data_IF_469267939729
#
_entry.id   IF_469267939729
#
_cell.length_a   1.000
_cell.length_b   1.000
_cell.length_c   1.000
_cell.angle_alpha   90.00
_cell.angle_beta   90.00
_cell.angle_gamma   90.00
#
_symmetry.space_group_name_H-M   'P 1'
#
loop_
_entity.id
_entity.type
_entity.pdbx_description
1 polymer ?
#
# COMPACT_ATOMS: atom_id res chain seq x y z
N UNK A 1 0.81 -15.03 -20.64
CA UNK A 1 0.84 -14.61 -19.27
C UNK A 1 1.14 -12.85 -19.00
N UNK A 2 1.46 -12.63 -17.66
CA UNK A 2 0.80 -11.02 -17.40
C UNK A 2 2.05 -10.87 -16.59
N UNK A 3 2.69 -10.09 -16.45
CA UNK A 3 3.16 -8.54 -15.81
C UNK A 3 2.97 -8.21 -14.71
N UNK A 4 2.73 -7.87 -13.29
CA UNK A 4 2.11 -6.99 -12.37
C UNK A 4 3.72 -6.28 -12.28
N UNK A 5 4.00 -4.42 -12.85
CA UNK A 5 4.91 -3.83 -12.25
C UNK A 5 4.50 -2.98 -11.13
N UNK A 6 5.26 -3.54 -10.06
CA UNK A 6 5.16 -2.97 -8.65
C UNK A 6 6.50 -2.40 -8.31
N UNK A 7 6.90 -1.25 -9.03
CA UNK A 7 8.48 -0.44 -8.57
C UNK A 7 8.21 0.71 -7.33
N UNK A 8 7.72 0.08 -6.37
CA UNK A 8 7.78 0.51 -4.91
C UNK A 8 9.56 -0.26 -4.14
N UNK A 9 9.65 0.83 -2.94
CA UNK A 9 10.19 -0.15 -2.60
C UNK A 9 10.20 -0.86 -0.86
N UNK A 10 8.75 -0.36 -0.45
CA UNK A 10 7.93 -0.33 0.58
C UNK A 10 7.41 -1.34 0.89
N UNK A 11 6.86 -2.62 2.08
CA UNK A 11 5.61 -3.27 2.10
C UNK A 11 4.32 -3.00 1.66
N UNK A 12 4.14 -1.59 1.57
CA UNK A 12 2.86 -0.90 0.93
C UNK A 12 2.36 -1.55 -0.48
N UNK A 13 3.55 -1.24 -1.07
CA UNK A 13 2.99 -1.44 -2.95
C UNK A 13 2.96 -2.92 -2.84
N UNK A 14 3.37 -4.08 -2.32
CA UNK A 14 3.34 -5.48 -2.17
C UNK A 14 1.80 -6.15 -2.09
N UNK A 15 1.75 -5.48 -0.55
CA UNK A 15 0.18 -4.94 -0.24
C UNK A 15 -0.64 -5.10 -1.00
N UNK A 16 -0.89 -3.74 -1.11
CA UNK A 16 -1.54 -3.69 -2.95
C UNK A 16 -1.41 -4.61 -3.60
N UNK A 17 -0.47 -4.70 -4.17
CA UNK A 17 -0.63 -6.06 -5.70
C UNK A 17 -1.37 -7.12 -4.99
N UNK A 18 -0.90 -7.99 -4.27
CA UNK A 18 -1.65 -9.08 -3.55
C UNK A 18 -3.01 -8.46 -3.48
N UNK A 19 -3.54 -7.81 -2.91
CA UNK A 19 -4.99 -7.28 -3.07
C UNK A 19 -5.44 -7.17 -4.58
N UNK A 20 -4.81 -6.37 -5.44
CA UNK A 20 -5.33 -6.37 -6.80
C UNK A 20 -5.42 -7.61 -7.51
N UNK A 21 -4.08 -8.58 -7.66
CA UNK A 21 -4.21 -10.02 -7.97
C UNK A 21 -5.45 -10.81 -7.53
N UNK A 22 -5.81 -10.67 -6.17
CA UNK A 22 -7.34 -11.50 -5.66
C UNK A 22 -8.26 -10.71 -5.79
N UNK A 23 -8.60 -9.63 -5.78
CA UNK A 23 -9.54 -8.84 -6.26
C UNK A 23 -10.19 -8.79 -8.20
N UNK A 24 -9.02 -9.16 -8.86
CA UNK A 24 -9.05 -9.27 -10.25
C UNK A 24 -8.97 -10.32 -10.77
N UNK A 25 -8.43 -11.65 -9.29
CA UNK A 25 -7.80 -12.91 -9.68
C UNK A 25 -7.14 -13.35 -11.26
N UNK A 26 -5.89 -12.28 -11.16
CA UNK A 26 -5.04 -12.04 -12.07
C UNK A 26 -3.95 -13.41 -12.25
N UNK A 27 -4.29 -14.19 -10.76
CA UNK A 27 -3.33 -15.47 -10.92
C UNK A 27 -4.13 -16.69 -11.43
N UNK A 28 -4.69 -16.78 -11.74
CA UNK A 28 -5.60 -18.24 -13.17
C UNK A 28 -4.59 -18.47 -14.14
N UNK A 29 -3.75 -17.38 -14.38
CA UNK A 29 -2.32 -17.77 -15.35
C UNK A 29 -1.30 -17.40 -14.51
N UNK A 30 -0.03 -17.64 -15.28
CA UNK A 30 1.52 -16.82 -14.55
C UNK A 30 1.63 -15.35 -14.76
N UNK A 31 1.73 -15.36 -13.51
CA UNK A 31 2.26 -13.39 -13.38
C UNK A 31 3.60 -13.55 -12.96
N UNK A 32 4.29 -12.29 -13.74
CA UNK A 32 5.71 -11.94 -13.24
C UNK A 32 5.40 -10.63 -12.64
N UNK A 33 6.20 -10.73 -11.18
CA UNK A 33 5.68 -9.33 -9.84
C UNK A 33 6.66 -8.86 -10.10
N UNK A 34 7.07 -7.69 -10.75
CA UNK A 34 8.15 -6.84 -11.03
C UNK A 34 8.40 -5.45 -9.82
N UNK A 35 9.21 -5.95 -8.54
CA UNK A 35 9.32 -4.82 -7.45
C UNK A 35 11.01 -5.04 -7.29
N UNK A 36 10.43 -3.51 -6.77
CA UNK A 36 12.39 -2.78 -6.22
C UNK A 36 12.49 -3.21 -4.38
N UNK A 37 11.12 -3.74 -3.97
CA UNK A 37 11.05 -3.57 -2.44
C UNK A 37 12.07 -4.89 -2.17
N UNK A 38 12.90 -4.49 -1.06
CA UNK A 38 13.17 -5.50 -0.10
C UNK A 38 12.63 -6.20 0.44
N UNK A 39 11.51 -6.23 0.80
CA UNK A 39 10.38 -6.78 1.73
C UNK A 39 9.78 -7.93 1.40
N UNK A 40 10.20 -8.83 0.23
CA UNK A 40 9.77 -9.66 -0.60
C UNK A 40 9.95 -11.14 0.00
N UNK A 41 10.68 -10.75 0.97
CA UNK A 41 11.00 -12.21 2.13
C UNK A 41 9.45 -12.51 3.09
N UNK A 42 8.76 -11.37 3.29
CA UNK A 42 7.85 -11.39 4.47
C UNK A 42 6.34 -11.77 3.87
N UNK A 43 6.55 -11.70 2.21
CA UNK A 43 4.98 -12.28 1.24
C UNK A 43 4.98 -13.58 1.51
N UNK A 44 3.61 -14.05 1.30
CA UNK A 44 2.94 -15.46 0.88
C UNK A 44 2.32 -15.12 -0.87
N UNK A 45 2.81 -15.57 -1.89
CA UNK A 45 2.52 -15.10 -2.78
C UNK A 45 1.69 -15.93 -3.30
N UNK A 46 0.41 -15.66 -3.67
CA UNK A 46 -0.43 -16.83 -4.50
C UNK A 46 0.03 -17.68 -5.24
N UNK A 47 -0.44 -18.68 -5.64
CA UNK A 47 0.09 -19.61 -6.84
C UNK A 47 0.05 -19.12 -7.96
N UNK A 48 0.85 -19.28 -9.07
CA UNK A 48 1.53 -18.65 -10.23
C UNK A 48 1.88 -17.33 -9.92
N UNK A 49 2.37 -16.90 -8.93
CA UNK A 49 2.96 -15.26 -9.02
C UNK A 49 4.23 -15.87 -8.46
N UNK A 50 5.21 -15.25 -9.39
CA UNK A 50 6.67 -15.08 -9.54
C UNK A 50 7.33 -13.68 -9.13
N UNK A 51 8.09 -13.82 -8.23
CA UNK A 51 8.71 -12.35 -8.45
C UNK A 51 9.83 -12.10 -9.21
N UNK A 52 10.10 -10.88 -9.88
CA UNK A 52 11.20 -10.56 -10.24
C UNK A 52 11.94 -9.08 -9.59
N UNK A 53 13.05 -9.30 -9.44
CA UNK A 53 13.70 -7.79 -8.64
C UNK A 53 14.20 -6.92 -9.90
N UNK A 54 13.64 -5.83 -10.13
CA UNK A 54 14.24 -4.73 -10.70
C UNK A 54 15.63 -4.58 -10.15
N UNK A 55 16.54 -4.47 -11.02
CA UNK A 55 18.06 -3.94 -11.08
C UNK A 55 17.82 -2.62 -10.47
N UNK A 56 18.55 -2.43 -9.41
CA UNK A 56 19.12 -0.90 -8.64
C UNK A 56 19.32 -0.03 -9.25
N UNK A 57 20.36 -0.44 -10.59
CA UNK A 57 21.22 0.65 -11.21
C UNK A 57 20.44 1.24 -12.45
N UNK A 58 19.10 1.16 -12.60
CA UNK A 58 18.28 1.34 -13.17
C UNK A 58 17.58 2.99 -12.64
N UNK A 59 17.35 3.25 -11.42
CA UNK A 59 17.20 4.14 -10.92
C UNK A 59 17.68 5.91 -11.65
N UNK A 60 18.20 5.33 -12.27
CA UNK A 60 18.74 6.73 -12.72
C UNK A 60 19.29 6.74 -14.05
N UNK A 61 19.28 5.80 -14.98
CA UNK A 61 18.96 5.26 -16.60
C UNK A 61 17.22 5.26 -17.42
N UNK A 62 16.52 5.82 -17.58
CA UNK A 62 15.01 5.65 -17.91
C UNK A 62 15.80 4.66 -19.77
N UNK A 63 16.60 5.04 -20.11
CA UNK A 63 16.20 4.37 -21.36
C UNK A 63 16.88 2.74 -21.23
N UNK A 64 17.72 2.43 -20.18
CA UNK A 64 18.14 1.11 -20.14
C UNK A 64 17.76 0.76 -19.25
N UNK A 65 16.26 1.10 -18.62
CA UNK A 65 15.68 0.69 -17.71
C UNK A 65 14.22 0.03 -18.63
N UNK A 66 13.76 0.85 -20.08
CA UNK A 66 13.02 0.63 -21.03
C UNK A 66 13.48 -0.51 -21.91
N UNK A 67 14.57 -0.31 -22.19
CA UNK A 67 15.52 -1.70 -23.60
C UNK A 67 15.22 -3.08 -22.27
N UNK A 68 15.31 -3.08 -20.66
CA UNK A 68 15.24 -4.18 -20.21
C UNK A 68 13.99 -4.72 -19.93
N UNK A 69 12.66 -3.67 -19.47
CA UNK A 69 11.42 -3.90 -20.08
C UNK A 69 11.23 -4.55 -20.97
N UNK A 70 11.34 -4.19 -22.33
CA UNK A 70 11.05 -4.38 -23.70
C UNK A 70 11.78 -6.17 -23.49
N UNK A 71 12.98 -6.98 -23.29
CA UNK A 71 13.61 -7.67 -23.07
C UNK A 71 13.10 -8.38 -22.47
N UNK A 72 12.55 -8.35 -20.97
CA UNK A 72 11.78 -9.30 -20.37
C UNK A 72 10.31 -9.53 -20.78
N UNK A 73 9.99 -8.39 -21.33
CA UNK A 73 8.00 -8.72 -21.91
C UNK A 73 8.17 -9.49 -23.13
N UNK A 74 9.84 -9.48 -23.66
CA UNK A 74 9.28 -10.18 -25.11
C UNK A 74 9.78 -11.42 -24.75
N UNK A 75 11.26 -11.93 -23.49
CA UNK A 75 11.64 -13.28 -23.37
C UNK A 75 10.77 -14.31 -22.68
N UNK A 76 9.87 -13.57 -21.64
CA UNK A 76 8.57 -13.94 -21.06
C UNK A 76 7.14 -14.14 -21.86
N UNK A 77 7.55 -13.81 -23.05
CA UNK A 77 6.20 -13.62 -23.76
C UNK A 77 4.92 -12.99 -23.10
N UNK A 78 5.50 -11.69 -22.59
CA UNK A 78 4.23 -11.13 -22.14
C UNK A 78 3.28 -10.13 -22.92
N UNK A 79 2.01 -10.67 -22.40
CA UNK A 79 0.75 -10.09 -23.19
C UNK A 79 0.08 -9.09 -22.89
N UNK A 80 -0.06 -8.97 -21.21
CA UNK A 80 -0.39 -7.81 -20.28
C UNK A 80 0.23 -7.39 -19.27
N UNK A 81 0.12 -5.77 -18.90
CA UNK A 81 0.77 -5.50 -18.51
C UNK A 81 0.05 -4.64 -16.98
N UNK A 82 0.31 -5.04 -15.92
CA UNK A 82 -0.79 -3.90 -14.80
C UNK A 82 0.57 -2.95 -14.65
N UNK A 83 0.54 -1.43 -14.65
CA UNK A 83 1.17 -0.92 -14.05
C UNK A 83 0.76 0.10 -12.69
N UNK A 84 1.37 -0.16 -11.47
CA UNK A 84 1.40 0.10 -10.10
C UNK A 84 2.63 1.45 -9.68
N UNK A 85 2.03 2.51 -9.36
CA UNK A 85 0.75 2.73 -9.44
C UNK A 85 0.90 4.11 -10.35
N UNK A 86 2.47 4.26 -11.18
CA UNK A 86 3.03 5.08 -11.67
C UNK A 86 2.72 5.24 -13.11
N UNK A 87 1.65 5.73 -13.56
CA UNK A 87 1.29 5.37 -15.13
C UNK A 87 2.52 5.37 -16.17
N UNK A 88 3.48 6.61 -16.06
CA UNK A 88 4.59 6.72 -16.77
C UNK A 88 5.64 5.65 -16.13
N UNK A 89 5.52 5.32 -15.02
CA UNK A 89 6.66 4.37 -14.10
C UNK A 89 7.52 5.81 -12.96
N UNK A 90 8.26 5.59 -12.69
CA UNK A 90 9.19 6.56 -11.74
C UNK A 90 9.97 6.91 -12.16
N UNK A 91 10.76 7.27 -13.56
CA UNK A 91 11.74 7.93 -14.31
C UNK A 91 11.39 7.89 -15.32
N UNK A 92 10.09 7.37 -15.70
CA UNK A 92 9.78 8.00 -17.20
C UNK A 92 9.61 6.33 -18.01
N UNK A 93 10.30 5.23 -17.31
CA UNK A 93 10.26 3.98 -18.07
C UNK A 93 9.41 3.44 -19.04
N UNK A 94 8.21 3.88 -18.64
CA UNK A 94 6.98 3.89 -19.51
C UNK A 94 6.56 4.73 -20.89
N UNK A 95 7.34 5.54 -20.37
CA UNK A 95 7.17 7.11 -21.34
C UNK A 95 7.56 6.53 -22.75
N UNK A 96 7.08 6.84 -24.10
CA UNK A 96 7.36 6.63 -25.04
C UNK A 96 7.48 4.86 -25.24
N UNK A 97 7.10 4.39 -25.19
CA UNK A 97 7.28 3.29 -24.53
C UNK A 97 7.09 2.09 -26.41
N UNK A 98 7.93 1.59 -26.86
CA UNK A 98 8.18 1.29 -28.29
C UNK A 98 6.75 0.07 -28.95
N UNK A 99 6.23 0.92 -30.01
CA UNK A 99 5.03 0.16 -30.66
C UNK A 99 4.99 -1.10 -31.40
N UNK A 100 6.33 -1.22 -31.44
CA UNK A 100 6.45 -2.94 -31.79
C UNK A 100 6.23 -3.53 -30.98
N UNK A 101 6.52 -3.60 -29.43
CA UNK A 101 6.06 -4.12 -28.31
C UNK A 101 4.37 -4.49 -28.08
N UNK A 102 3.87 -5.32 -28.83
CA UNK A 102 2.73 -5.62 -28.73
C UNK A 102 2.11 -6.12 -27.24
N UNK A 103 1.76 -5.23 -26.15
CA UNK A 103 1.57 -5.81 -25.24
C UNK A 103 -0.26 -5.19 -24.54
N UNK A 104 -0.69 -5.26 -24.07
CA UNK A 104 -2.18 -4.39 -23.07
C UNK A 104 -1.71 -4.01 -22.20
N UNK A 105 -1.97 -2.95 -22.28
CA UNK A 105 -1.42 -2.01 -20.63
C UNK A 105 -2.71 -1.59 -19.41
N UNK A 106 -3.17 -1.89 -18.67
CA UNK A 106 -3.89 -1.92 -17.50
C UNK A 106 -2.75 -0.97 -16.46
N UNK A 107 -3.90 0.39 -16.11
CA UNK A 107 -3.25 1.09 -14.89
C UNK A 107 -4.24 0.71 -13.41
N UNK A 108 -3.22 0.47 -12.47
CA UNK A 108 -3.82 0.48 -11.21
C UNK A 108 -3.77 2.36 -10.50
N UNK A 109 -4.66 2.90 -10.54
CA UNK A 109 -4.48 4.27 -10.18
C UNK A 109 -4.93 4.64 -8.79
N UNK A 110 -4.19 5.45 -8.45
CA UNK A 110 -4.31 5.68 -6.36
C UNK A 110 -4.39 7.32 -6.56
N UNK A 111 -4.14 7.56 -5.28
CA UNK A 111 -4.09 8.92 -5.23
C UNK A 111 -2.50 9.34 -4.88
N UNK A 112 -2.51 10.07 -6.05
CA UNK A 112 -0.58 10.66 -6.05
C UNK A 112 -0.90 11.97 -5.23
N UNK A 113 0.33 12.35 -5.37
CA UNK A 113 0.84 14.23 -5.38
C UNK A 113 1.39 14.47 -7.01
N UNK A 114 -0.08 14.58 -7.34
CA UNK A 114 -0.44 14.58 -8.97
C UNK A 114 1.04 16.01 -9.30
N UNK A 115 1.05 17.12 -8.47
CA UNK A 115 2.00 18.43 -9.28
C UNK A 115 2.79 17.75 -9.75
N UNK A 116 3.79 16.93 -8.70
CA UNK A 116 5.15 16.03 -8.55
C UNK A 116 5.22 15.09 -9.49
N UNK A 117 4.00 14.55 -9.75
CA UNK A 117 4.17 13.60 -10.73
C UNK A 117 4.36 13.89 -12.17
N UNK A 118 3.02 15.30 -12.80
CA UNK A 118 3.20 15.86 -13.68
C UNK A 118 4.01 16.53 -14.07
N UNK A 119 5.75 16.91 -13.24
CA UNK A 119 6.89 17.25 -13.72
C UNK A 119 7.38 16.16 -14.25
N UNK A 120 7.55 14.90 -13.93
CA UNK A 120 8.09 13.75 -15.24
C UNK A 120 7.57 14.09 -16.49
N UNK A 121 8.08 13.93 -17.47
CA UNK A 121 7.68 13.89 -19.19
C UNK A 121 7.11 12.97 -19.37
N UNK A 122 5.51 13.72 -19.33
CA UNK A 122 4.79 12.38 -19.66
C UNK A 122 3.87 13.02 -20.44
N UNK A 123 5.21 13.34 -21.94
CA UNK A 123 4.41 13.40 -23.09
C UNK A 123 4.05 12.08 -24.21
N UNK A 124 4.36 11.14 -23.81
CA UNK A 124 3.68 9.95 -24.32
C UNK A 124 3.42 8.56 -23.23
N UNK A 125 2.79 8.64 -22.49
CA UNK A 125 2.07 7.45 -21.96
C UNK A 125 1.65 6.18 -22.08
N UNK A 126 1.67 5.12 -22.29
CA UNK A 126 1.17 4.05 -22.56
C UNK A 126 -0.13 3.81 -22.82
N UNK A 127 -0.95 4.18 -23.55
CA UNK A 127 -2.48 3.77 -23.88
C UNK A 127 -3.30 2.53 -23.24
N UNK A 128 -3.94 2.61 -21.82
CA UNK A 128 -4.81 1.83 -21.59
C UNK A 128 -6.30 1.53 -21.45
N UNK A 129 -5.61 -0.60 -21.79
CA UNK A 129 -7.19 -1.26 -22.09
C UNK A 129 -8.35 -0.31 -20.84
N UNK A 130 -8.16 -0.44 -19.32
CA UNK A 130 -8.73 0.28 -18.58
C UNK A 130 -7.88 0.12 -17.23
N UNK A 131 -7.74 1.70 -16.53
CA UNK A 131 -7.49 2.11 -15.62
C UNK A 131 -8.63 1.31 -14.05
N UNK A 132 -8.16 0.84 -13.23
CA UNK A 132 -8.62 0.82 -12.45
C UNK A 132 -8.58 1.81 -11.10
N UNK A 133 -9.28 2.67 -10.76
CA UNK A 133 -8.89 3.88 -9.90
C UNK A 133 -9.68 2.82 -8.33
N UNK A 134 -8.29 3.14 -7.52
CA UNK A 134 -8.74 2.34 -5.71
C UNK A 134 -9.13 3.62 -5.15
N UNK A 135 -9.40 5.11 -5.77
CA UNK A 135 -9.43 6.07 -4.75
C UNK A 135 -9.95 7.39 -5.94
N UNK A 136 -10.62 8.27 -4.99
CA UNK A 136 -10.92 9.37 -6.01
C UNK A 136 -9.87 10.08 -6.15
N UNK A 137 -9.23 10.34 -7.26
CA UNK A 137 -8.08 11.11 -7.23
C UNK A 137 -7.93 12.52 -7.75
N UNK A 138 -7.04 13.07 -7.86
CA UNK A 138 -7.06 14.86 -8.00
C UNK A 138 -7.93 15.35 -9.54
N UNK A 139 -9.03 15.59 -10.13
CA UNK A 139 -9.34 16.42 -11.11
C UNK A 139 -8.41 16.33 -12.13
N UNK A 140 -7.28 17.06 -12.05
CA UNK A 140 -6.01 16.78 -13.25
C UNK A 140 -5.56 15.27 -13.65
N UNK A 141 -5.42 14.92 -12.65
CA UNK A 141 -5.10 13.56 -12.32
C UNK A 141 -5.80 12.33 -13.34
N UNK A 142 -7.39 12.79 -12.76
CA UNK A 142 -8.25 12.04 -13.09
C UNK A 142 -8.58 12.22 -14.68
N UNK A 143 -8.60 13.38 -15.68
CA UNK A 143 -8.48 14.14 -16.56
C UNK A 143 -7.58 13.53 -17.47
N UNK A 144 -6.37 13.32 -16.98
CA UNK A 144 -5.08 12.26 -17.51
C UNK A 144 -5.19 10.85 -17.69
N UNK A 145 -6.24 10.42 -17.15
CA UNK A 145 -6.26 9.05 -16.91
C UNK A 145 -7.87 8.78 -18.23
N UNK A 146 -8.82 10.25 -17.69
CA UNK A 146 -9.73 9.49 -18.68
C UNK A 146 -8.89 9.65 -20.27
N UNK A 147 -8.35 10.70 -21.00
CA UNK A 147 -7.39 10.69 -22.21
C UNK A 147 -6.78 9.57 -22.54
N UNK A 148 -6.32 8.85 -21.55
CA UNK A 148 -5.13 7.73 -21.83
C UNK A 148 -5.54 6.17 -21.96
N UNK A 149 -7.10 6.28 -21.19
CA UNK A 149 -7.57 4.67 -20.73
C UNK A 149 -8.75 4.79 -21.80
N UNK A 150 -9.08 3.67 -22.59
CA UNK A 150 -10.00 3.33 -22.87
C UNK A 150 -11.63 3.27 -21.57
N UNK A 151 -10.88 2.33 -20.97
CA UNK A 151 -12.16 2.40 -19.96
C UNK A 151 -11.30 2.44 -18.37
N UNK A 152 -12.06 3.63 -17.38
CA UNK A 152 -11.91 3.67 -16.20
C UNK A 152 -12.98 3.58 -15.11
N UNK A 153 -12.58 2.28 -14.46
CA UNK A 153 -13.25 1.51 -13.54
C UNK A 153 -13.15 1.80 -12.43
N UNK A 154 -13.81 2.10 -11.05
CA UNK A 154 -13.75 2.44 -9.86
C UNK A 154 -13.90 0.90 -9.02
N UNK A 155 -12.62 0.37 -8.65
CA UNK A 155 -12.12 -0.81 -7.97
C UNK A 155 -12.35 -0.62 -6.23
N UNK A 156 -12.77 -1.47 -5.75
CA UNK A 156 -12.60 -1.55 -4.35
C UNK A 156 -12.07 -3.18 -4.25
N UNK A 157 -11.09 -2.83 -3.34
CA UNK A 157 -9.98 -4.12 -3.02
C UNK A 157 -10.97 -4.56 -2.13
N UNK A 158 -10.61 -6.23 -2.14
CA UNK A 158 -10.65 -7.39 -1.22
C UNK A 158 -8.96 -7.76 -1.21
N UNK A 159 -8.87 -7.55 -0.19
CA UNK A 159 -7.97 -7.90 0.65
C UNK A 159 -7.51 -9.71 0.23
N UNK A 160 -6.70 -10.36 0.27
CA UNK A 160 -6.70 -11.81 0.35
C UNK A 160 -7.15 -12.35 1.75
N UNK A 161 -7.38 -13.58 2.45
CA UNK A 161 -7.58 -14.27 4.13
C UNK A 161 -6.25 -13.67 4.65
N UNK A 162 -5.91 -13.26 5.74
CA UNK A 162 -4.69 -13.15 6.31
C UNK A 162 -4.00 -15.00 6.77
N UNK A 163 -2.92 -15.25 6.04
CA UNK A 163 -2.42 -16.63 6.27
C UNK A 163 -1.44 -16.55 6.96
N UNK A 164 -1.89 -16.86 8.79
CA UNK A 164 -0.67 -16.61 9.58
C UNK A 164 -0.33 -17.95 10.06
N UNK A 165 0.96 -18.00 10.32
CA UNK A 165 1.50 -19.65 10.81
C UNK A 165 0.94 -19.47 11.76
N UNK A 166 1.16 -20.60 12.74
CA UNK A 166 0.63 -21.36 13.97
C UNK A 166 1.45 -20.65 14.39
N UNK A 167 2.54 -20.13 14.57
CA UNK A 167 3.34 -19.26 16.23
C UNK A 167 2.50 -18.30 16.16
N UNK A 168 2.08 -17.21 14.76
CA UNK A 168 2.01 -16.34 14.85
C UNK A 168 0.58 -16.19 15.43
N UNK A 169 -0.46 -17.22 15.06
CA UNK A 169 -2.12 -17.50 15.65
C UNK A 169 -1.14 -17.40 17.34
N UNK A 170 -0.29 -18.46 17.55
CA UNK A 170 -0.55 -18.82 18.75
C UNK A 170 -0.08 -17.29 19.55
N UNK A 171 0.42 -16.59 18.77
CA UNK A 171 1.27 -15.11 19.76
C UNK A 171 -0.19 -14.44 19.51
N UNK A 172 -0.71 -13.80 18.78
CA UNK A 172 -2.09 -13.57 18.66
C UNK A 172 -2.59 -13.54 19.46
N UNK A 173 -3.35 -14.26 19.98
CA UNK A 173 -4.23 -15.21 20.57
C UNK A 173 -3.66 -14.85 22.18
N UNK A 174 -2.38 -14.99 22.57
CA UNK A 174 -1.79 -15.28 23.61
C UNK A 174 -1.87 -13.47 23.81
N UNK A 175 -1.73 -12.63 23.54
CA UNK A 175 -1.93 -11.16 23.45
C UNK A 175 -3.02 -11.05 24.20
N UNK A 176 -4.31 -11.04 23.62
CA UNK A 176 -5.46 -10.53 23.81
C UNK A 176 -5.58 -11.64 24.98
N UNK A 177 -5.63 -12.62 25.04
CA UNK A 177 -6.35 -13.71 25.72
C UNK A 177 -5.49 -13.42 27.23
N UNK A 178 -4.01 -12.67 27.88
CA UNK A 178 -3.71 -12.63 28.87
C UNK A 178 -3.53 -10.85 29.21
N UNK A 179 -3.71 -10.65 28.49
CA UNK A 179 -3.77 -8.53 29.12
C UNK A 179 -5.04 -8.58 29.37
N UNK A 180 -5.09 -8.12 30.93
CA UNK A 180 -6.05 -7.51 31.34
C UNK A 180 -5.56 -5.72 30.77
N UNK A 181 -5.00 -5.35 29.89
CA UNK A 181 -5.33 -3.99 29.95
C UNK A 181 -5.42 -3.94 28.37
N UNK A 182 -6.25 -3.01 27.86
CA UNK A 182 -7.21 -2.32 26.52
C UNK A 182 -5.39 -2.49 26.09
N UNK A 183 -5.78 -3.03 24.68
CA UNK A 183 -4.60 -3.09 23.51
C UNK A 183 -4.61 -2.29 22.58
N UNK A 184 -3.60 -1.23 22.38
CA UNK A 184 -3.33 -0.22 21.35
C UNK A 184 -2.52 -1.34 20.06
N UNK A 185 -2.69 -0.68 19.00
CA UNK A 185 -1.85 -1.17 17.93
C UNK A 185 -0.94 -0.16 17.23
N UNK A 186 0.52 -0.29 17.16
CA UNK A 186 0.53 0.93 16.31
C UNK A 186 0.95 0.28 14.93
N UNK A 187 1.05 0.48 13.96
CA UNK A 187 1.06 -0.19 12.81
C UNK A 187 1.27 0.48 11.58
N UNK A 188 2.75 0.18 11.25
CA UNK A 188 4.06 0.91 10.75
C UNK A 188 5.16 -0.10 9.98
N UNK A 189 4.91 0.14 8.63
CA UNK A 189 6.65 -0.50 8.09
C UNK A 189 7.99 -0.21 8.26
N UNK A 190 7.93 1.59 7.96
CA UNK A 190 9.26 1.83 7.97
C UNK A 190 8.80 3.14 7.50
N UNK A 191 9.91 4.10 7.51
CA UNK A 191 11.24 4.21 8.47
C UNK A 191 10.74 4.14 9.53
N UNK A 192 11.93 3.92 10.31
CA UNK A 192 12.11 3.99 11.67
C UNK A 192 11.52 4.99 12.79
N UNK A 193 11.79 6.16 12.24
CA UNK A 193 11.41 7.28 12.52
C UNK A 193 10.20 7.37 13.04
N UNK A 194 9.11 7.39 11.82
CA UNK A 194 7.76 7.40 11.96
C UNK A 194 7.56 6.38 12.59
N UNK A 195 7.89 4.88 12.81
CA UNK A 195 7.41 3.98 14.40
C UNK A 195 6.91 4.38 15.11
N UNK A 196 8.87 5.31 15.84
CA UNK A 196 8.98 6.13 16.69
C UNK A 196 7.43 7.79 16.73
N UNK A 197 7.50 8.09 15.89
CA UNK A 197 6.12 9.39 15.95
C UNK A 197 5.22 8.96 16.46
N UNK A 198 4.75 7.74 15.63
CA UNK A 198 3.91 6.75 16.18
C UNK A 198 3.61 6.27 17.37
N UNK A 199 4.79 5.98 17.79
CA UNK A 199 4.30 5.41 19.50
C UNK A 199 3.97 6.41 20.33
N UNK A 200 5.05 7.73 20.04
CA UNK A 200 4.69 8.82 20.55
C UNK A 200 3.51 9.44 20.79
N UNK A 201 2.73 9.56 19.73
CA UNK A 201 1.50 10.00 19.39
C UNK A 201 0.66 9.11 19.95
N UNK A 202 0.70 7.84 19.86
CA UNK A 202 0.10 6.70 21.03
C UNK A 202 0.40 7.31 22.54
N UNK A 203 1.05 6.88 23.12
CA UNK A 203 1.80 7.20 24.20
C UNK A 203 1.10 9.13 24.83
N UNK A 204 0.85 10.22 23.94
CA UNK A 204 0.51 11.18 24.24
C UNK A 204 -1.31 10.89 24.64
N UNK A 205 -1.93 10.00 23.27
CA UNK A 205 -3.63 10.16 23.33
C UNK A 205 -3.51 9.25 24.70
N UNK A 206 -2.69 8.48 25.63
CA UNK A 206 -3.03 7.10 26.17
C UNK A 206 -2.80 8.48 27.65
N UNK A 207 -2.50 9.39 27.36
CA UNK A 207 -2.65 10.25 28.85
C UNK A 207 -3.36 11.20 28.74
N UNK A 208 -3.99 11.72 27.84
CA UNK A 208 -5.01 12.73 27.33
C UNK A 208 -6.39 11.81 27.75
N UNK A 209 -6.87 9.84 27.42
CA UNK A 209 -7.71 9.42 27.79
C UNK A 209 -7.38 8.71 28.77
N UNK A 210 -6.51 8.99 29.84
CA UNK A 210 -5.77 8.73 31.10
C UNK A 210 -6.10 7.34 31.15
N UNK A 211 -5.86 6.53 30.42
CA UNK A 211 -5.72 5.22 29.84
C UNK A 211 -4.06 4.33 29.87
N UNK A 212 -4.05 3.68 30.62
CA UNK A 212 -2.66 2.42 30.84
C UNK A 212 -2.74 1.37 29.89
N UNK A 213 -2.91 2.00 28.42
CA UNK A 213 -2.79 0.73 27.76
C UNK A 213 -1.56 -0.67 27.48
N UNK A 214 -1.58 -1.76 27.06
CA UNK A 214 -0.73 -2.35 26.52
C UNK A 214 -0.24 -2.25 25.11
N UNK A 215 0.73 -1.42 24.63
CA UNK A 215 1.16 -1.26 23.14
C UNK A 215 1.87 -2.30 22.51
N UNK A 216 1.23 -2.25 21.24
CA UNK A 216 1.88 -3.67 20.36
C UNK A 216 1.94 -2.81 18.85
N UNK A 217 3.67 -2.97 18.96
CA UNK A 217 3.98 -2.13 17.59
C UNK A 217 4.23 -3.44 16.63
N UNK A 218 3.50 -3.05 15.50
CA UNK A 218 3.65 -3.98 14.40
C UNK A 218 4.47 -3.54 13.11
N UNK A 219 5.74 -3.69 13.36
CA UNK A 219 6.23 -3.20 12.14
C UNK A 219 7.86 -3.92 11.98
N UNK A 220 8.12 -3.97 10.73
CA UNK A 220 9.50 -4.53 9.75
C UNK A 220 10.36 -4.21 10.45
N UNK A 221 10.83 -2.74 11.26
CA UNK A 221 11.37 -2.42 12.12
C UNK A 221 11.77 -2.36 13.14
N UNK A 222 12.36 -3.26 14.26
CA UNK A 222 12.15 -2.92 15.77
C UNK A 222 12.65 -1.30 16.09
N UNK A 223 11.90 -0.23 16.90
CA UNK A 223 11.62 1.11 17.10
C UNK A 223 12.81 1.40 17.95
N UNK A 224 12.91 0.74 18.80
CA UNK A 224 13.49 0.63 20.31
C UNK A 224 14.56 -0.08 20.62
N UNK A 225 15.95 -0.04 21.04
CA UNK A 225 16.65 -1.19 21.70
C UNK A 225 16.06 -1.86 22.87
N UNK A 226 15.59 -1.35 24.13
CA UNK A 226 14.88 -1.74 24.71
C UNK A 226 13.47 -1.76 24.67
N UNK A 227 12.53 -2.46 25.19
CA UNK A 227 11.24 -2.62 25.39
C UNK A 227 10.98 -2.35 26.87
N UNK A 228 9.89 -1.72 27.43
CA UNK A 228 9.42 -1.72 28.62
C UNK A 228 8.01 -3.01 28.69
N UNK A 229 7.99 -2.85 30.06
CA UNK A 229 7.26 -4.33 30.04
C UNK A 229 5.49 -4.13 29.27
N UNK A 230 4.98 -3.14 29.15
CA UNK A 230 4.04 -2.36 28.34
C UNK A 230 3.98 -2.70 27.30
N UNK A 231 5.09 -2.87 26.33
CA UNK A 231 5.56 -2.09 25.09
C UNK A 231 5.64 -3.58 24.40
N UNK A 232 5.24 -3.97 23.33
CA UNK A 232 5.61 -5.60 22.92
C UNK A 232 5.54 -4.99 21.14
N UNK A 233 6.95 -5.56 20.47
CA UNK A 233 7.20 -5.63 19.27
C UNK A 233 7.16 -6.84 18.69
N UNK A 234 6.40 -6.54 17.53
CA UNK A 234 6.05 -7.74 16.49
C UNK A 234 6.67 -7.68 14.75
N UNK A 235 7.53 -8.32 14.17
CA UNK A 235 7.36 -8.28 12.92
C UNK A 235 6.39 -9.33 12.28
N UNK A 236 5.03 -8.57 12.41
CA UNK A 236 4.13 -8.84 11.50
C UNK A 236 3.93 -9.33 10.45
N UNK A 237 3.00 -9.72 9.20
CA UNK A 237 2.65 -9.28 8.36
C UNK A 237 1.71 -10.59 7.71
N UNK A 238 0.00 -10.36 7.84
CA UNK A 238 -0.24 -9.25 7.74
C UNK A 238 -0.69 -8.67 8.81
N UNK A 239 -0.85 -6.82 8.90
CA UNK A 239 -1.04 -6.71 10.40
C UNK A 239 -3.11 -6.86 10.70
N UNK A 240 -3.74 -7.09 10.24
CA UNK A 240 -4.88 -7.13 9.93
C UNK A 240 -5.92 -7.25 10.72
N UNK A 241 -5.03 -8.69 10.94
CA UNK A 241 -6.37 -9.96 11.62
C UNK A 241 -5.76 -9.51 13.35
N UNK A 242 -5.44 -8.58 13.90
CA UNK A 242 -5.52 -7.95 15.16
C UNK A 242 -6.42 -6.70 15.24
N UNK A 243 -7.00 -6.12 13.83
CA UNK A 243 -7.55 -4.91 13.89
C UNK A 243 -8.95 -5.15 14.68
N UNK A 244 -9.64 -6.11 14.56
CA UNK A 244 -11.21 -6.22 15.70
C UNK A 244 -10.97 -6.31 16.95
N UNK A 245 -9.39 -6.56 17.32
CA UNK A 245 -9.40 -7.12 18.86
C UNK A 245 -9.18 -5.94 19.57
N UNK A 246 -8.36 -4.83 18.78
CA UNK A 246 -7.74 -3.63 19.68
C UNK A 246 -8.75 -2.52 19.88
N UNK A 247 -8.69 -1.88 20.72
CA UNK A 247 -9.06 -0.84 21.08
C UNK A 247 -8.76 0.49 20.67
N UNK A 248 -7.40 0.82 20.30
CA UNK A 248 -7.05 2.03 19.26
C UNK A 248 -6.11 1.32 18.15
N UNK A 249 -6.24 1.91 17.02
CA UNK A 249 -4.97 1.42 15.66
C UNK A 249 -4.19 2.86 15.43
N UNK A 250 -3.05 3.42 15.66
CA UNK A 250 -2.16 4.03 15.18
C UNK A 250 -1.83 3.43 13.79
N UNK A 251 -1.83 4.59 13.03
CA UNK A 251 -0.78 4.38 11.36
C UNK A 251 -0.55 5.60 11.40
N UNK A 252 0.15 5.65 10.22
CA UNK A 252 0.30 6.13 8.79
C UNK A 252 -0.95 6.29 8.14
N UNK A 253 -1.15 7.42 7.12
CA UNK A 253 -2.30 7.81 6.01
C UNK A 253 -1.63 6.81 4.44
N UNK A 254 -1.18 5.57 4.59
CA UNK A 254 -0.61 4.92 3.64
C UNK A 254 -2.01 4.37 2.96
N UNK A 255 -2.29 3.88 1.01
CA UNK A 255 -3.75 3.50 1.06
C UNK A 255 -4.16 2.08 1.91
N UNK A 256 -3.08 1.30 2.22
CA UNK A 256 -3.67 0.01 2.20
C UNK A 256 -4.24 0.07 3.96
N UNK A 257 -3.48 0.83 4.59
CA UNK A 257 -4.05 0.71 6.08
C UNK A 257 -4.90 1.74 6.30
N UNK A 258 -5.40 2.83 5.78
CA UNK A 258 -6.73 3.56 5.67
C UNK A 258 -7.12 2.64 4.83
N UNK A 259 -6.98 1.96 3.69
CA UNK A 259 -8.84 1.52 3.47
C UNK A 259 -9.04 0.12 4.73
N UNK A 260 -8.27 -0.29 5.33
CA UNK A 260 -7.96 -1.73 6.03
C UNK A 260 -9.08 -1.29 7.36
N UNK A 261 -8.82 -0.13 7.67
CA UNK A 261 -8.98 0.16 8.37
C UNK A 261 -10.42 1.22 8.31
N UNK A 262 -11.12 1.01 7.14
CA UNK A 262 -12.19 1.76 6.75
C UNK A 262 -13.44 0.98 8.08
N UNK A 263 -13.79 -0.10 8.33
CA UNK A 263 -14.79 -0.18 9.00
C UNK A 263 -13.98 -0.16 10.35
N UNK A 264 -13.12 0.49 11.21
CA UNK A 264 -12.77 0.47 12.20
C UNK A 264 -12.19 1.91 12.39
N UNK A 265 -12.92 2.86 11.58
CA UNK A 265 -12.44 4.19 11.75
C UNK A 265 -12.60 4.96 13.10
N UNK A 266 -13.89 4.53 13.51
CA UNK A 266 -13.78 5.19 15.16
C UNK A 266 -12.85 4.93 16.14
N UNK A 267 -12.19 3.67 16.12
CA UNK A 267 -10.54 3.39 16.74
C UNK A 267 -9.26 3.76 15.55
N UNK A 268 -9.80 4.47 14.68
CA UNK A 268 -8.03 4.15 14.29
C UNK A 268 -7.74 5.95 14.18
N UNK A 269 -6.64 5.64 14.54
CA UNK A 269 -5.62 7.31 15.30
C UNK A 269 -4.57 7.07 13.84
N UNK A 270 -4.85 8.29 12.91
CA UNK A 270 -3.66 8.17 12.05
C UNK A 270 -2.71 9.77 11.70
N UNK A 271 -1.38 9.94 11.97
CA UNK A 271 -0.71 10.75 11.33
C UNK A 271 -0.09 10.75 9.60
N UNK A 272 -0.60 11.69 8.94
CA UNK A 272 0.46 11.51 7.77
C UNK A 272 1.67 11.79 7.71
N UNK A 273 2.13 11.16 6.97
CA UNK A 273 3.76 11.80 6.48
C UNK A 273 4.27 12.33 5.24
N UNK A 274 5.04 13.05 4.93
CA UNK A 274 5.49 13.62 3.72
C UNK A 274 5.69 12.53 3.08
N UNK A 275 5.42 12.86 1.78
CA UNK A 275 6.11 11.52 0.57
C UNK A 275 6.13 12.35 -0.60
N UNK A 276 7.07 12.42 -1.17
CA UNK A 276 7.15 13.00 -2.89
C UNK A 276 6.07 12.70 -3.80
N UNK A 277 5.45 11.11 -3.91
CA UNK A 277 4.46 10.75 -5.01
C UNK A 277 3.49 10.52 -3.92
N UNK A 278 3.29 10.15 -2.83
CA UNK A 278 1.90 9.33 -2.31
C UNK A 278 1.81 10.48 -0.89
N UNK A 279 0.08 10.85 -1.80
CA UNK A 279 -0.38 11.94 -0.81
C UNK A 279 -1.37 11.94 0.42
N UNK A 280 -0.50 11.21 1.54
CA UNK A 280 -1.56 10.90 2.21
C UNK A 280 -1.68 11.82 3.15
N UNK A 281 -1.50 13.65 2.87
CA UNK A 281 -2.49 14.32 3.83
C UNK A 281 -3.79 14.63 3.36
N UNK A 282 -3.52 14.43 2.00
CA UNK A 282 -5.22 14.25 0.83
C UNK A 282 -5.86 13.06 2.14
N UNK A 283 -5.64 11.95 1.70
CA UNK A 283 -6.35 11.34 2.22
C UNK A 283 -6.52 10.87 4.01
N UNK A 284 -6.01 11.93 5.04
CA UNK A 284 -5.59 11.70 6.23
C UNK A 284 -6.65 13.36 6.14
N UNK A 285 -7.25 14.19 5.34
CA UNK A 285 -8.15 14.98 4.77
C UNK A 285 -9.23 14.33 4.50
N UNK A 286 -9.72 13.48 3.26
CA UNK A 286 -11.55 13.12 3.09
C UNK A 286 -11.26 12.03 4.38
N UNK A 287 -10.49 11.04 5.37
CA UNK A 287 -11.01 10.20 6.55
C UNK A 287 -11.73 11.02 7.37
N UNK A 288 -10.94 12.59 7.96
CA UNK A 288 -11.51 13.37 8.72
C UNK A 288 -12.96 14.37 8.39
N UNK A 289 -12.61 14.27 7.05
CA UNK A 289 -13.94 15.60 6.81
C UNK A 289 -15.23 14.04 6.80
N UNK A 290 -14.98 12.84 6.21
CA UNK A 290 -15.99 12.11 6.62
C UNK A 290 -16.44 11.48 7.64
N UNK A 291 -15.73 11.30 8.82
CA UNK A 291 -16.01 11.41 10.27
C UNK A 291 -17.11 12.57 10.63
N UNK A 292 -16.48 13.78 10.34
CA UNK A 292 -16.92 15.06 10.94
C UNK A 292 -18.23 14.95 10.47
N UNK A 293 -19.13 14.50 8.89
CA UNK A 293 -20.18 14.35 8.33
C UNK A 293 -20.99 13.05 9.06
N UNK A 294 -20.84 12.27 9.86
CA UNK A 294 -21.35 11.13 10.00
C UNK A 294 -21.90 12.15 11.14
N UNK A 295 -21.05 12.79 12.06
CA UNK A 295 -21.25 12.88 13.77
C UNK A 295 -22.28 14.39 13.47
N UNK A 296 -21.96 15.11 12.51
CA UNK A 296 -23.36 16.03 11.85
C UNK A 296 -24.86 15.27 11.61
N UNK A 297 -24.59 14.47 11.23
CA UNK A 297 -26.13 13.74 11.00
C UNK A 297 -26.65 12.92 11.99
N UNK A 298 -25.65 12.95 12.81
CA UNK A 298 -26.52 11.57 14.04
C UNK A 298 -26.86 12.76 15.36
N UNK A 299 -27.95 12.75 15.29
CA UNK A 299 -29.17 13.74 16.45
C UNK A 299 -28.21 13.04 17.74
N UNK A 300 -27.78 14.24 18.53
CA UNK A 300 -27.30 14.22 20.15
C UNK A 300 -28.45 13.40 20.78
N UNK A 301 -28.27 12.31 21.15
CA UNK A 301 -28.87 11.41 22.11
C UNK A 301 -29.37 12.21 23.13
#
# INVERSE_FOLDING_TARGET
>A
MKLYYANGSGLGHLTRTLAVIHTLQLNQEPILLFTASDHTDCLRLPKNVEIVKIPTHFANNQRSYQNWLCEQIEFHQISEVYIDAFPCGIVGEWNNFPDYIKVDFYHIGRVLNWQNYERLETNRPPSFKATYLLENVDPKHKRFLQIHSQELVTLDLSYPPAELNRKERELVNTIFSISDKPIWLIVHSEPQEEVKQLCAYAIEISQIENVQPYFVIISQTKPFRSITSNILWMNLYPAFPMFDKAERIFSACGFNIMQQTEVYKEKHMFLPFQRHYDNQFLRAKKRNFEQKRRKSIEPPE
#
